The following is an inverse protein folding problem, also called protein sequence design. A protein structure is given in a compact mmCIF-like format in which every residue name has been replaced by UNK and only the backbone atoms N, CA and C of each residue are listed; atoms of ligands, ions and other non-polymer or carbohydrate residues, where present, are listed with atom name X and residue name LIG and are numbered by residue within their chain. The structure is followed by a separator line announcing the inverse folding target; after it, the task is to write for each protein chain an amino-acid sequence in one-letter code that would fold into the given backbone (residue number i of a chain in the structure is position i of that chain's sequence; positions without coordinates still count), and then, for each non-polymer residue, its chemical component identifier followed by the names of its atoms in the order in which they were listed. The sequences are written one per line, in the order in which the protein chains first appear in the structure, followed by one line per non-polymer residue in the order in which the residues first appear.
data_IF_737918239009
#
_entry.id   IF_737918239009
#
_cell.length_a   1.000
_cell.length_b   1.000
_cell.length_c   1.000
_cell.angle_alpha   90.00
_cell.angle_beta   90.00
_cell.angle_gamma   90.00
#
_symmetry.space_group_name_H-M   'P 1'
#
loop_
_entity.id
_entity.type
_entity.pdbx_description
1 polymer ?
#
# COMPACT_ATOMS: atom_id res chain seq x y z
N UNK A 1 6.09 -16.86 12.30
CA UNK A 1 6.32 -16.04 11.66
C UNK A 1 6.29 -15.79 9.91
N UNK A 2 5.19 -14.79 9.94
CA UNK A 2 5.45 -14.87 8.06
C UNK A 2 6.54 -14.18 7.73
N UNK A 3 6.86 -14.81 6.45
CA UNK A 3 7.80 -14.69 5.51
C UNK A 3 7.17 -13.89 4.11
N UNK A 4 7.97 -13.17 3.53
CA UNK A 4 8.15 -12.57 2.33
C UNK A 4 9.14 -13.16 1.42
N UNK A 5 8.61 -13.73 0.42
CA UNK A 5 9.68 -13.94 -0.52
C UNK A 5 9.42 -13.33 -2.21
N UNK A 6 10.32 -13.30 -3.16
CA UNK A 6 9.78 -12.91 -4.52
C UNK A 6 8.83 -14.72 -5.01
N UNK A 7 8.13 -13.72 -5.92
CA UNK A 7 6.77 -14.88 -6.58
C UNK A 7 5.97 -15.00 -5.55
N UNK A 8 6.41 -14.52 -4.02
CA UNK A 8 5.13 -14.81 -3.08
C UNK A 8 3.47 -14.09 -3.57
N UNK A 9 2.61 -14.88 -3.93
CA UNK A 9 1.62 -13.76 -3.99
C UNK A 9 1.19 -13.02 -2.51
N UNK A 10 0.82 -11.87 -2.81
CA UNK A 10 0.14 -11.06 -1.86
C UNK A 10 -0.36 -9.99 -2.33
N UNK A 11 -1.50 -8.94 -1.03
CA UNK A 11 -2.39 -7.80 -1.28
C UNK A 11 -1.48 -6.92 -0.65
N UNK A 12 -1.89 -5.67 -1.32
CA UNK A 12 -1.54 -4.48 -0.67
C UNK A 12 -2.75 -3.14 -0.63
N UNK A 13 -3.16 -2.92 0.54
CA UNK A 13 -4.43 -2.22 0.52
C UNK A 13 -3.77 -0.72 0.73
N UNK A 14 -4.35 0.37 0.49
CA UNK A 14 -4.32 1.75 0.79
C UNK A 14 -5.99 1.97 0.90
N UNK A 15 -6.22 3.11 2.31
CA UNK A 15 -7.73 3.58 1.97
C UNK A 15 -7.53 5.07 2.81
N UNK A 16 -8.44 5.68 2.87
CA UNK A 16 -8.74 6.96 3.76
C UNK A 16 -10.51 6.95 3.88
N UNK A 17 -10.62 7.35 5.18
CA UNK A 17 -11.75 8.12 5.46
C UNK A 17 -12.20 9.67 5.69
N UNK A 18 -12.67 10.21 5.20
CA UNK A 18 -13.29 11.27 5.81
C UNK A 18 -14.77 11.07 6.91
N UNK A 19 -14.11 11.45 8.39
CA UNK A 19 -15.54 11.77 8.73
C UNK A 19 -16.31 12.53 8.88
N UNK A 20 -15.84 14.16 8.47
CA UNK A 20 -17.10 15.25 8.20
C UNK A 20 -18.09 15.24 7.51
N UNK A 21 -17.23 14.26 6.21
CA UNK A 21 -18.33 14.32 4.87
C UNK A 21 -18.76 12.55 4.96
N UNK A 22 -18.68 11.83 5.87
CA UNK A 22 -19.09 10.17 6.12
C UNK A 22 -18.50 9.68 4.95
N UNK A 23 -17.53 9.80 3.96
CA UNK A 23 -17.05 9.60 2.78
C UNK A 23 -16.06 8.39 2.54
N UNK A 24 -15.36 7.59 2.37
CA UNK A 24 -14.16 6.97 2.35
C UNK A 24 -13.65 6.40 1.20
N UNK A 25 -12.64 5.33 0.89
CA UNK A 25 -12.09 5.02 -0.45
C UNK A 25 -11.43 4.08 0.08
N UNK A 26 -11.17 2.54 -0.23
CA UNK A 26 -10.56 1.56 -0.22
C UNK A 26 -10.02 1.27 -1.95
N UNK A 27 -8.60 1.16 -1.95
CA UNK A 27 -8.19 0.44 -3.19
C UNK A 27 -6.73 -0.67 -2.43
N UNK A 28 -7.80 -2.15 -3.55
CA UNK A 28 -6.57 -3.08 -3.15
C UNK A 28 -5.88 -3.47 -4.28
N UNK A 29 -4.63 -3.80 -4.33
CA UNK A 29 -3.84 -4.18 -5.34
C UNK A 29 -3.12 -5.70 -5.19
N UNK A 30 -3.90 -6.83 -5.92
CA UNK A 30 -3.33 -8.24 -6.04
C UNK A 30 -2.34 -8.07 -7.04
N UNK A 31 -1.32 -8.93 -6.49
CA UNK A 31 0.11 -9.37 -7.06
C UNK A 31 1.30 -10.17 -6.89
N UNK A 32 2.22 -10.36 -7.11
CA UNK A 32 3.11 -11.39 -6.82
C UNK A 32 5.03 -10.09 -6.40
N UNK A 33 5.40 -10.48 -5.11
CA UNK A 33 6.58 -9.70 -5.15
C UNK A 33 7.79 -10.19 -6.03
N UNK A 34 7.76 -8.74 -6.54
CA UNK A 34 8.66 -8.87 -8.06
C UNK A 34 10.12 -8.77 -7.47
N UNK A 35 10.44 -8.34 -6.10
CA UNK A 35 12.06 -7.67 -5.69
C UNK A 35 11.87 -7.25 -4.19
N UNK A 36 13.10 -8.01 -3.64
CA UNK A 36 13.91 -7.49 -2.64
C UNK A 36 14.72 -6.72 -2.71
N UNK A 37 14.72 -5.96 -2.50
CA UNK A 37 16.01 -5.30 -2.43
C UNK A 37 16.88 -4.79 -1.15
N UNK A 38 17.77 -4.92 -0.60
CA UNK A 38 18.16 -3.49 0.40
C UNK A 38 19.62 -2.90 0.14
N UNK A 39 19.19 -1.65 0.19
CA UNK A 39 20.58 -0.65 -0.10
C UNK A 39 21.19 0.11 0.98
N UNK A 40 22.29 0.34 0.70
CA UNK A 40 23.41 1.21 1.63
C UNK A 40 22.82 1.77 2.50
N UNK A 41 21.91 3.11 2.30
CA UNK A 41 21.87 4.15 3.13
C UNK A 41 20.33 4.60 2.52
N UNK A 42 19.64 5.41 3.62
CA UNK A 42 17.99 5.63 3.44
C UNK A 42 18.14 6.61 2.25
N UNK A 43 19.18 7.49 1.83
CA UNK A 43 18.76 8.17 0.48
C UNK A 43 18.96 7.28 -0.71
N UNK A 44 20.10 5.98 -0.67
CA UNK A 44 19.46 5.14 -2.17
C UNK A 44 17.90 4.47 -1.51
N UNK A 45 17.47 3.82 -0.53
CA UNK A 45 16.15 3.95 -0.66
C UNK A 45 15.36 4.56 -0.85
N UNK A 46 15.09 5.99 -0.78
CA UNK A 46 14.29 6.66 -0.97
C UNK A 46 14.00 7.05 -2.45
N UNK A 47 15.73 7.33 -3.24
CA UNK A 47 15.15 6.74 -4.50
C UNK A 47 14.65 5.98 -5.27
N UNK A 48 14.95 4.94 -4.65
CA UNK A 48 14.42 3.06 -5.04
C UNK A 48 12.66 3.33 -4.71
N UNK A 49 12.30 4.45 -3.94
CA UNK A 49 11.15 4.55 -4.06
C UNK A 49 10.35 4.22 -2.57
N UNK A 50 10.95 4.05 -1.49
CA UNK A 50 11.00 3.82 0.18
C UNK A 50 10.36 5.10 0.40
N UNK A 51 9.20 5.14 1.27
CA UNK A 51 8.75 6.12 1.53
C UNK A 51 9.74 7.33 2.51
N UNK A 52 10.20 8.39 2.26
CA UNK A 52 10.59 9.35 3.26
C UNK A 52 10.45 9.77 4.44
N UNK A 53 9.67 9.79 5.44
CA UNK A 53 9.40 9.33 6.81
C UNK A 53 8.41 8.27 7.34
N UNK A 54 9.05 7.48 7.69
CA UNK A 54 8.30 6.05 8.59
C UNK A 54 7.86 6.36 9.98
N UNK A 55 6.56 6.28 10.44
CA UNK A 55 6.61 6.24 11.85
C UNK A 55 7.23 5.24 12.67
N UNK A 56 7.35 4.03 12.55
CA UNK A 56 8.03 3.39 13.21
C UNK A 56 9.66 3.85 13.06
N UNK A 57 10.12 3.68 14.20
CA UNK A 57 11.83 3.78 14.40
C UNK A 57 12.39 2.87 13.94
N UNK A 58 13.55 2.80 13.51
CA UNK A 58 14.64 1.97 12.88
C UNK A 58 15.47 2.36 11.19
N UNK A 59 16.54 1.24 11.16
CA UNK A 59 16.58 1.49 9.42
C UNK A 59 15.94 0.59 8.42
N UNK A 60 15.40 1.49 7.46
CA UNK A 60 14.59 0.64 6.52
C UNK A 60 15.21 1.29 5.12
N UNK A 61 15.91 0.15 5.13
CA UNK A 61 16.59 -0.12 3.78
C UNK A 61 16.40 -0.99 2.97
N UNK A 62 15.23 -1.70 3.29
CA UNK A 62 14.77 -2.82 2.42
C UNK A 62 13.39 -2.11 1.36
N UNK A 63 13.54 -2.03 0.37
CA UNK A 63 12.10 -1.97 -0.66
C UNK A 63 11.50 -3.50 -1.14
N UNK A 64 10.25 -3.42 -1.34
CA UNK A 64 9.92 -4.70 -1.64
C UNK A 64 9.11 -3.91 -3.52
N UNK A 65 9.01 -4.78 -4.33
CA UNK A 65 8.28 -3.94 -5.53
C UNK A 65 7.50 -5.08 -5.73
N UNK A 66 6.09 -4.64 -6.03
CA UNK A 66 4.82 -5.46 -6.59
C UNK A 66 4.55 -5.38 -7.81
N UNK A 67 4.72 -6.62 -8.67
CA UNK A 67 3.97 -7.02 -9.87
C UNK A 67 2.54 -6.89 -9.65
N UNK A 68 1.64 -6.10 -10.10
CA UNK A 68 0.53 -5.90 -10.12
C UNK A 68 -0.21 -6.52 -11.00
N UNK A 69 -1.26 -7.86 -10.34
CA UNK A 69 -1.89 -8.55 -11.29
C UNK A 69 -3.70 -7.99 -11.50
N UNK A 70 -4.09 -7.58 -10.11
CA UNK A 70 -5.16 -7.02 -10.35
C UNK A 70 -5.29 -6.07 -9.63
N UNK A 71 -6.08 -4.54 -10.06
CA UNK A 71 -6.22 -3.76 -9.10
C UNK A 71 -7.95 -3.56 -9.00
N UNK A 72 -8.57 -3.27 -7.69
CA UNK A 72 -9.90 -2.87 -7.24
C UNK A 72 -10.07 -2.02 -6.17
N UNK A 73 -11.01 -1.02 -6.54
CA UNK A 73 -10.94 -0.74 -5.03
C UNK A 73 -12.85 0.16 -5.42
N UNK A 74 -12.98 0.41 -3.85
CA UNK A 74 -14.57 1.07 -3.96
C UNK A 74 -14.72 2.56 -3.36
N UNK A 75 -15.09 3.12 -3.90
CA UNK A 75 -15.64 4.49 -2.83
C UNK A 75 -16.76 4.70 -2.10
N UNK A 76 -17.00 4.95 -1.16
CA UNK A 76 -18.46 5.00 -0.43
C UNK A 76 -18.69 6.28 -0.05
N UNK A 77 -20.08 6.86 -0.10
CA UNK A 77 -20.67 7.62 0.49
C UNK A 77 -22.15 7.66 1.16
N UNK A 78 -22.07 8.24 1.83
CA UNK A 78 -23.78 8.61 2.89
C UNK A 78 -24.47 9.22 1.93
N UNK A 79 -24.69 9.32 1.02
CA UNK A 79 -25.86 9.27 -0.18
C UNK A 79 -27.12 8.45 0.79
N UNK A 80 -27.77 9.28 1.27
CA UNK A 80 -29.57 8.67 1.72
C UNK A 80 -30.20 8.17 0.82
N UNK A 81 -30.44 7.19 0.12
CA UNK A 81 -31.42 6.83 -1.05
C UNK A 81 -32.54 7.93 -1.23
N UNK A 82 -32.56 8.58 -1.95
CA UNK A 82 -33.89 9.44 -2.15
C UNK A 82 -35.16 8.71 -2.32
N UNK A 83 -35.91 9.16 -0.61
CA UNK A 83 -37.33 8.48 -0.55
C UNK A 83 -38.11 9.28 -1.07
N UNK A 84 -38.31 8.58 -2.56
CA UNK A 84 -39.50 8.98 -3.36
C UNK A 84 -40.64 8.46 -2.97
#
# INVERSE_FOLDING_TARGET
MAHIEVGQRIAFEVDELDEATRTGWDVVAHGTVQSMNSYSDDAAAVAAGAPKLTWAPGVRRNVMTISITSLSGRAVSSDEPDDQ
#
